data_IF_148527943059
#
_entry.id   IF_148527943059
#
_cell.length_a   1.000
_cell.length_b   1.000
_cell.length_c   1.000
_cell.angle_alpha   90.00
_cell.angle_beta   90.00
_cell.angle_gamma   90.00
#
_symmetry.space_group_name_H-M   'P 1'
#
loop_
_entity.id
_entity.type
_entity.pdbx_description
1 polymer ?
#
# COMPACT_ATOMS: atom_id res chain seq x y z
N UNK A 1 -9.57 27.47 -29.68
CA UNK A 1 -10.37 26.50 -29.38
C UNK A 1 -10.00 27.51 -27.54
N UNK A 2 -10.94 27.13 -26.62
CA UNK A 2 -10.91 27.57 -25.73
C UNK A 2 -10.52 26.37 -25.02
N UNK A 3 -9.50 26.38 -24.11
CA UNK A 3 -8.70 25.27 -23.21
C UNK A 3 -9.69 24.80 -22.05
N UNK A 4 -10.72 23.94 -22.08
CA UNK A 4 -11.07 23.35 -20.93
C UNK A 4 -10.76 22.39 -20.08
N UNK A 5 -10.84 22.06 -18.63
CA UNK A 5 -10.30 21.88 -17.60
C UNK A 5 -11.56 21.11 -16.65
N UNK A 6 -11.48 19.49 -16.62
CA UNK A 6 -12.59 18.91 -16.15
C UNK A 6 -12.26 18.70 -14.73
N UNK A 7 -12.84 18.84 -13.35
CA UNK A 7 -12.67 18.84 -12.38
C UNK A 7 -13.70 18.15 -11.50
N UNK A 8 -13.32 17.21 -11.26
CA UNK A 8 -14.07 16.22 -10.12
C UNK A 8 -13.24 15.33 -8.80
N UNK A 9 -13.68 15.81 -8.32
CA UNK A 9 -12.30 15.08 -7.07
C UNK A 9 -13.16 14.70 -5.75
N UNK A 10 -13.69 13.88 -4.80
CA UNK A 10 -13.83 13.44 -3.58
C UNK A 10 -12.96 14.20 -2.59
N UNK A 11 -11.50 13.88 -3.17
CA UNK A 11 -10.34 14.57 -2.28
C UNK A 11 -10.53 15.93 -2.82
N UNK A 12 -10.81 17.12 -1.74
CA UNK A 12 -10.63 18.12 -1.94
C UNK A 12 -9.41 18.67 -1.75
N UNK A 13 -8.10 18.40 -0.55
CA UNK A 13 -6.88 18.84 -0.59
C UNK A 13 -6.03 19.41 -1.75
N UNK A 14 -6.05 20.67 -1.83
CA UNK A 14 -5.67 21.79 -2.87
C UNK A 14 -6.25 21.74 -4.56
N UNK A 15 -7.56 21.66 -4.23
CA UNK A 15 -8.25 21.55 -5.54
C UNK A 15 -8.34 23.11 -5.68
N UNK A 16 -8.47 23.98 -4.82
CA UNK A 16 -9.01 25.44 -5.01
C UNK A 16 -7.93 26.19 -5.23
N UNK A 17 -6.32 26.10 -4.62
CA UNK A 17 -5.21 26.43 -5.41
C UNK A 17 -4.98 25.65 -6.93
N UNK A 18 -5.34 24.81 -7.31
CA UNK A 18 -4.47 23.75 -8.35
C UNK A 18 -5.67 24.68 -9.85
N UNK A 19 -7.15 24.61 -9.12
CA UNK A 19 -8.26 25.40 -10.48
C UNK A 19 -7.89 26.91 -10.65
N UNK A 20 -7.53 27.53 -9.63
CA UNK A 20 -6.96 28.79 -9.38
C UNK A 20 -5.89 28.70 -10.48
N UNK A 21 -4.84 28.05 -10.33
CA UNK A 21 -3.61 27.85 -10.90
C UNK A 21 -4.07 27.42 -12.57
N UNK A 22 -4.62 27.13 -12.76
CA UNK A 22 -5.82 26.76 -14.01
C UNK A 22 -6.06 27.95 -14.53
N UNK A 23 -6.77 28.42 -14.51
CA UNK A 23 -7.77 29.97 -14.31
C UNK A 23 -6.83 30.66 -14.86
N UNK A 24 -5.38 31.39 -14.19
CA UNK A 24 -4.85 32.21 -14.90
C UNK A 24 -3.99 31.54 -15.95
N UNK A 25 -3.86 30.16 -16.19
CA UNK A 25 -2.82 29.75 -17.33
C UNK A 25 -4.34 29.49 -18.50
N UNK A 26 -5.63 30.45 -18.20
CA UNK A 26 -6.52 30.77 -19.14
C UNK A 26 -7.54 29.35 -19.38
N UNK A 27 -7.40 28.40 -18.60
CA UNK A 27 -8.33 27.40 -18.36
C UNK A 27 -9.87 28.27 -18.34
N UNK A 28 -10.77 27.32 -18.77
CA UNK A 28 -12.40 27.40 -18.64
C UNK A 28 -12.39 26.02 -17.25
N UNK A 29 -12.75 25.87 -16.61
CA UNK A 29 -13.70 25.39 -15.68
C UNK A 29 -14.52 24.31 -15.64
N UNK A 30 -14.62 23.36 -16.30
CA UNK A 30 -16.11 22.58 -16.36
C UNK A 30 -15.64 21.48 -14.58
N UNK A 31 -16.87 21.72 -13.97
CA UNK A 31 -16.89 21.10 -12.49
C UNK A 31 -18.42 20.23 -12.40
N UNK A 32 -18.20 19.29 -11.13
CA UNK A 32 -19.48 18.56 -10.74
C UNK A 32 -20.01 18.80 -9.15
N UNK A 33 -21.00 18.69 -8.90
CA UNK A 33 -21.85 19.07 -8.34
C UNK A 33 -20.93 19.72 -6.41
N UNK A 34 -19.95 18.73 -5.64
CA UNK A 34 -20.10 19.04 -4.42
C UNK A 34 -18.23 20.09 -4.73
N UNK A 35 -17.51 19.62 -5.74
CA UNK A 35 -16.38 20.44 -6.41
C UNK A 35 -16.75 21.61 -6.76
N UNK A 36 -17.82 21.51 -7.95
CA UNK A 36 -18.48 23.21 -8.38
C UNK A 36 -18.97 24.08 -6.82
N UNK A 37 -19.25 23.57 -6.36
CA UNK A 37 -19.72 24.05 -5.18
C UNK A 37 -18.71 24.73 -4.32
N UNK A 38 -17.39 24.11 -3.71
CA UNK A 38 -16.12 24.52 -3.25
C UNK A 38 -15.61 25.56 -3.60
N UNK A 39 -15.15 25.44 -5.36
CA UNK A 39 -14.64 26.47 -5.99
C UNK A 39 -15.52 27.76 -6.06
N UNK A 40 -16.69 27.43 -6.22
CA UNK A 40 -18.17 28.65 -6.17
C UNK A 40 -18.01 29.57 -4.81
N UNK A 41 -17.40 28.69 -3.86
CA UNK A 41 -17.73 29.42 -2.41
C UNK A 41 -15.83 30.20 -2.14
N UNK A 42 -15.15 29.38 -3.30
CA UNK A 42 -13.73 30.39 -3.02
C UNK A 42 -13.35 31.68 -4.12
N UNK A 43 -15.05 31.89 -4.79
CA UNK A 43 -15.03 32.95 -5.51
C UNK A 43 -13.86 32.20 -7.23
N UNK A 44 -13.89 31.49 -7.36
CA UNK A 44 -13.66 30.22 -8.57
C UNK A 44 -14.28 29.94 -9.71
N UNK A 45 -14.88 31.02 -10.58
CA UNK A 45 -15.89 30.51 -11.77
C UNK A 45 -15.67 28.75 -12.44
N UNK A 46 -16.82 28.43 -12.06
CA UNK A 46 -16.59 26.90 -13.16
C UNK A 46 -17.89 27.06 -13.28
N UNK A 47 -18.74 25.76 -14.44
CA UNK A 47 -19.62 25.49 -15.52
C UNK A 47 -19.81 24.05 -14.76
N UNK A 48 -20.95 24.37 -14.04
CA UNK A 48 -21.71 22.61 -13.76
C UNK A 48 -21.53 22.00 -15.06
N UNK A 49 -21.50 20.83 -14.68
CA UNK A 49 -21.46 19.71 -16.17
C UNK A 49 -22.57 19.83 -16.40
N UNK A 50 -23.85 19.67 -15.75
CA UNK A 50 -25.33 19.77 -16.28
C UNK A 50 -26.09 20.88 -17.10
N UNK A 51 -24.99 21.58 -16.66
CA UNK A 51 -25.51 23.21 -17.50
C UNK A 51 -24.50 22.69 -18.78
N UNK A 52 -23.48 22.53 -18.91
CA UNK A 52 -22.85 22.27 -20.28
C UNK A 52 -23.06 21.11 -20.87
N UNK A 53 -23.39 20.34 -20.78
CA UNK A 53 -24.51 18.58 -21.01
C UNK A 53 -25.71 19.01 -21.40
N UNK A 54 -26.27 19.70 -20.85
CA UNK A 54 -27.79 20.64 -21.18
C UNK A 54 -28.67 19.19 -20.63
N UNK A 55 -28.37 18.24 -19.79
CA UNK A 55 -28.82 16.91 -18.95
C UNK A 55 -29.01 17.16 -17.79
N UNK A 56 -30.56 16.97 -17.19
CA UNK A 56 -30.28 17.14 -15.81
C UNK A 56 -30.04 15.90 -15.26
N UNK A 57 -29.42 15.91 -14.13
CA UNK A 57 -29.22 14.80 -12.90
C UNK A 57 -30.69 14.35 -12.89
N UNK A 58 -30.62 12.80 -13.21
CA UNK A 58 -30.97 11.60 -12.84
C UNK A 58 -30.47 10.42 -12.22
N UNK A 59 -31.41 9.87 -11.65
CA UNK A 59 -30.64 8.36 -10.90
C UNK A 59 -29.99 9.45 -9.38
N UNK A 60 -29.87 9.79 -8.67
CA UNK A 60 -29.53 10.63 -7.76
C UNK A 60 -27.78 10.58 -8.55
N UNK A 61 -28.24 10.82 -9.36
CA UNK A 61 -26.49 11.65 -9.96
C UNK A 61 -25.54 10.74 -10.87
N UNK A 62 -25.97 9.25 -10.55
CA UNK A 62 -25.20 8.19 -11.32
C UNK A 62 -24.62 8.17 -12.32
N UNK A 63 -25.08 9.07 -13.46
CA UNK A 63 -25.21 8.89 -14.63
C UNK A 63 -24.86 10.34 -15.44
N UNK A 64 -24.62 11.52 -14.50
CA UNK A 64 -24.10 12.65 -15.05
C UNK A 64 -23.34 13.13 -15.52
N UNK A 65 -22.24 12.17 -15.43
CA UNK A 65 -20.64 12.56 -16.39
C UNK A 65 -20.96 11.38 -17.81
N UNK A 66 -21.73 10.45 -18.02
CA UNK A 66 -21.57 9.70 -18.73
C UNK A 66 -22.52 10.06 -19.76
N UNK A 67 -22.00 11.00 -20.70
CA UNK A 67 -22.44 11.83 -22.08
C UNK A 67 -21.66 12.24 -22.76
N UNK A 68 -22.03 12.21 -24.27
CA UNK A 68 -20.58 12.08 -25.51
C UNK A 68 -20.75 13.66 -25.42
N UNK A 69 -21.14 14.51 -24.59
CA UNK A 69 -20.46 16.15 -25.08
C UNK A 69 -18.99 15.65 -23.72
N UNK A 70 -19.22 15.38 -22.93
CA UNK A 70 -17.62 15.01 -21.90
C UNK A 70 -16.85 14.23 -22.55
N UNK A 71 -17.59 12.98 -22.94
CA UNK A 71 -16.46 11.71 -23.59
C UNK A 71 -15.89 11.77 -25.14
N UNK A 72 -17.02 12.75 -25.88
CA UNK A 72 -16.68 13.58 -27.01
C UNK A 72 -15.54 14.44 -26.82
N UNK A 73 -15.31 15.48 -26.43
CA UNK A 73 -14.42 16.87 -25.61
C UNK A 73 -13.33 15.64 -25.03
N UNK A 74 -13.01 14.76 -24.51
CA UNK A 74 -12.16 13.90 -23.45
C UNK A 74 -11.49 12.85 -24.49
N UNK A 75 -11.88 11.98 -25.57
CA UNK A 75 -11.65 11.43 -26.66
C UNK A 75 -11.07 11.98 -27.65
N UNK A 76 -12.04 13.12 -27.96
CA UNK A 76 -11.65 13.71 -29.47
C UNK A 76 -10.09 13.98 -29.59
N UNK A 77 -9.47 13.39 -30.95
CA UNK A 77 -8.23 13.26 -30.90
C UNK A 77 -7.71 14.83 -31.92
N UNK A 78 -7.12 15.51 -31.10
CA UNK A 78 -6.57 17.06 -30.78
C UNK A 78 -5.68 17.00 -32.75
N UNK A 79 -5.01 16.09 -33.23
CA UNK A 79 -4.61 15.99 -34.17
C UNK A 79 -5.33 15.80 -35.01
N UNK A 80 -6.20 14.92 -35.12
CA UNK A 80 -6.83 14.53 -36.23
C UNK A 80 -7.96 15.00 -36.75
N UNK A 81 -8.76 15.55 -38.38
CA UNK A 81 -9.35 16.91 -38.69
C UNK A 81 -10.62 15.92 -38.64
N UNK A 82 -10.92 14.81 -38.68
CA UNK A 82 -12.00 14.31 -38.78
C UNK A 82 -12.51 14.36 -37.75
N UNK A 83 -12.17 14.17 -36.04
CA UNK A 83 -12.57 14.33 -35.18
C UNK A 83 -13.00 15.54 -34.74
N UNK A 84 -11.74 16.94 -35.15
CA UNK A 84 -12.36 17.94 -34.79
C UNK A 84 -13.57 18.60 -35.66
N UNK A 85 -13.82 18.32 -36.90
CA UNK A 85 -15.04 18.27 -37.55
C UNK A 85 -16.26 17.95 -37.08
N UNK A 86 -16.05 17.04 -36.16
CA UNK A 86 -17.05 16.37 -35.56
C UNK A 86 -17.64 16.98 -34.16
N UNK A 87 -16.75 17.04 -33.65
CA UNK A 87 -16.95 17.77 -32.23
C UNK A 87 -17.31 19.05 -32.50
N UNK A 88 -16.84 20.12 -33.67
CA UNK A 88 -17.27 20.83 -33.69
C UNK A 88 -19.07 21.07 -34.21
N UNK A 89 -19.26 20.35 -34.90
CA UNK A 89 -20.63 20.21 -36.03
C UNK A 89 -21.40 20.13 -34.53
N UNK A 90 -21.56 19.06 -33.43
CA UNK A 90 -21.78 18.46 -32.26
C UNK A 90 -22.07 19.73 -31.07
N UNK A 91 -20.99 20.56 -31.36
CA UNK A 91 -20.93 21.90 -30.09
C UNK A 91 -20.13 21.00 -29.08
N UNK A 92 -18.84 20.33 -29.38
CA UNK A 92 -18.36 19.58 -28.14
C UNK A 92 -17.30 20.36 -28.38
N UNK A 93 -16.83 21.11 -26.98
CA UNK A 93 -15.78 21.58 -26.72
C UNK A 93 -14.49 20.34 -26.57
N UNK A 94 -13.35 21.01 -26.77
CA UNK A 94 -11.99 19.89 -26.70
C UNK A 94 -11.69 20.26 -24.93
N UNK A 95 -12.11 19.14 -23.97
CA UNK A 95 -11.19 18.84 -22.75
C UNK A 95 -10.06 18.84 -22.59
N UNK A 96 -8.99 19.45 -22.45
CA UNK A 96 -7.33 19.75 -22.24
C UNK A 96 -6.72 18.56 -21.20
N UNK A 97 -7.75 18.96 -19.93
CA UNK A 97 -7.72 18.03 -18.45
C UNK A 97 -8.56 18.16 -18.50
N UNK A 98 -8.23 16.58 -17.58
CA UNK A 98 -9.27 15.72 -16.20
C UNK A 98 -8.78 15.56 -15.49
N UNK A 99 -9.06 16.07 -14.27
CA UNK A 99 -8.39 16.25 -12.90
C UNK A 99 -9.91 15.50 -11.78
N UNK A 100 -9.33 14.14 -11.47
CA UNK A 100 -10.55 13.00 -11.13
C UNK A 100 -9.69 12.44 -10.21
N UNK A 101 -10.24 12.16 -8.77
CA UNK A 101 -9.81 11.24 -7.94
C UNK A 101 -10.88 10.97 -7.56
N UNK A 102 -11.11 9.25 -6.89
CA UNK A 102 -12.10 8.27 -6.73
C UNK A 102 -12.77 8.49 -5.64
N UNK A 103 -13.86 8.26 -5.10
CA UNK A 103 -14.65 7.43 -3.60
C UNK A 103 -13.43 6.83 -3.21
N UNK A 104 -13.19 7.07 -1.62
CA UNK A 104 -12.18 6.04 -0.99
C UNK A 104 -13.18 5.01 -0.41
N UNK A 105 -13.44 3.73 -1.42
CA UNK A 105 -14.33 2.93 -1.53
C UNK A 105 -13.60 1.75 -0.43
N UNK A 106 -12.27 1.60 0.11
CA UNK A 106 -11.71 0.53 1.13
C UNK A 106 -12.04 1.66 2.49
N UNK A 107 -12.06 2.91 2.33
CA UNK A 107 -12.44 3.63 3.85
C UNK A 107 -14.09 2.76 4.35
N UNK A 108 -14.81 3.35 2.95
CA UNK A 108 -16.30 2.64 3.18
C UNK A 108 -16.57 1.29 3.60
N UNK A 109 -15.69 0.38 2.59
CA UNK A 109 -15.64 -0.93 3.03
C UNK A 109 -15.63 -1.34 4.85
N UNK A 110 -14.84 -0.73 5.64
CA UNK A 110 -14.17 -0.54 6.87
C UNK A 110 -14.92 -0.18 7.73
N UNK A 111 -16.08 0.77 7.56
CA UNK A 111 -16.89 1.46 8.14
C UNK A 111 -17.89 0.52 8.61
N UNK A 112 -18.04 -0.64 8.57
CA UNK A 112 -19.69 -1.84 8.92
C UNK A 112 -20.89 -0.97 8.47
N UNK A 113 -20.60 0.05 7.17
CA UNK A 113 -21.89 0.66 7.15
C UNK A 113 -22.86 -0.60 6.43
N UNK A 114 -24.43 -0.24 6.49
CA UNK A 114 -25.22 -1.42 5.39
C UNK A 114 -24.66 -1.11 4.07
N UNK A 115 -25.10 -2.90 3.26
CA UNK A 115 -24.54 -3.15 2.10
C UNK A 115 -25.16 -1.92 1.09
N UNK A 116 -26.24 -1.57 1.19
CA UNK A 116 -26.32 -0.42 0.17
C UNK A 116 -25.66 0.96 0.04
N UNK A 117 -25.45 1.18 1.71
CA UNK A 117 -24.72 2.30 1.52
C UNK A 117 -23.04 2.10 0.86
N UNK A 118 -22.65 0.76 0.98
CA UNK A 118 -21.31 0.25 0.16
C UNK A 118 -21.31 0.50 -0.87
N UNK A 119 -22.34 -0.07 -1.45
CA UNK A 119 -22.77 -0.59 -2.79
C UNK A 119 -23.31 0.77 -4.11
N UNK A 120 -23.64 2.61 -3.17
CA UNK A 120 -23.18 3.75 -3.66
C UNK A 120 -22.24 4.76 -3.80
N UNK A 121 -21.15 4.02 -3.12
CA UNK A 121 -20.14 4.19 -2.92
C UNK A 121 -18.86 3.27 -4.33
N UNK A 122 -19.77 2.91 -5.06
CA UNK A 122 -19.34 2.13 -6.63
C UNK A 122 -19.46 3.25 -7.47
N UNK A 123 -18.19 4.41 -7.47
CA UNK A 123 -18.10 5.42 -8.63
C UNK A 123 -17.98 4.58 -9.83
N UNK A 124 -18.77 4.96 -10.95
CA UNK A 124 -18.77 4.71 -12.29
C UNK A 124 -18.56 5.60 -13.28
N UNK A 125 -18.66 7.09 -13.23
CA UNK A 125 -18.01 7.97 -14.00
C UNK A 125 -16.84 8.16 -13.60
N UNK A 126 -16.58 8.89 -12.65
CA UNK A 126 -14.82 8.85 -12.24
C UNK A 126 -13.67 7.72 -13.05
N UNK A 127 -13.95 6.42 -13.04
CA UNK A 127 -13.03 5.37 -13.64
C UNK A 127 -13.23 5.84 -15.11
N UNK A 128 -14.72 5.97 -15.50
CA UNK A 128 -14.61 6.19 -16.86
C UNK A 128 -13.97 7.40 -17.51
N UNK A 129 -14.31 8.76 -16.41
CA UNK A 129 -13.10 9.59 -17.31
C UNK A 129 -12.10 9.51 -17.14
N UNK A 130 -11.46 9.09 -16.10
CA UNK A 130 -9.64 8.92 -15.95
C UNK A 130 -9.50 7.89 -17.33
N UNK A 131 -10.18 6.92 -17.41
CA UNK A 131 -10.04 5.80 -18.10
C UNK A 131 -9.58 6.57 -19.81
N UNK A 132 -10.68 7.72 -19.90
CA UNK A 132 -10.73 7.58 -21.28
C UNK A 132 -9.87 9.30 -21.55
N UNK A 133 -9.43 9.51 -20.21
CA UNK A 133 -8.71 10.80 -20.58
C UNK A 133 -7.15 10.05 -20.74
N UNK A 134 -6.96 8.77 -19.85
CA UNK A 134 -5.75 8.54 -19.72
C UNK A 134 -5.33 7.49 -21.41
N UNK A 135 -6.50 6.98 -21.70
CA UNK A 135 -6.36 6.69 -23.08
C UNK A 135 -5.78 7.38 -24.45
N UNK A 136 -6.38 8.96 -24.01
CA UNK A 136 -6.35 9.87 -25.04
C UNK A 136 -4.88 10.76 -24.79
N UNK A 137 -4.17 10.05 -23.47
CA UNK A 137 -2.77 11.15 -22.83
C UNK A 137 -2.64 12.31 -23.93
N UNK A 138 -2.17 11.98 -24.97
CA UNK A 138 -1.58 12.81 -25.90
C UNK A 138 -2.17 13.82 -26.78
N UNK A 139 -3.39 14.06 -25.92
CA UNK A 139 -4.43 15.31 -26.58
C UNK A 139 -4.84 15.73 -25.04
N UNK A 140 -4.76 15.31 -23.85
CA UNK A 140 -5.30 15.27 -22.71
C UNK A 140 -4.32 15.23 -21.43
N UNK A 141 -4.38 16.31 -20.72
CA UNK A 141 -3.50 15.71 -19.33
C UNK A 141 -4.39 15.14 -18.69
N UNK A 142 -4.12 13.87 -17.73
CA UNK A 142 -5.07 13.54 -16.72
C UNK A 142 -4.37 13.08 -15.06
N UNK A 143 -4.85 14.01 -14.07
CA UNK A 143 -4.42 13.62 -12.92
C UNK A 143 -5.15 13.47 -11.95
N UNK A 144 -5.06 12.17 -11.04
CA UNK A 144 -5.94 11.53 -10.01
C UNK A 144 -5.37 11.49 -8.66
N UNK A 145 -4.37 12.80 -8.21
CA UNK A 145 -3.62 12.86 -7.10
C UNK A 145 -3.24 14.09 -6.55
N UNK A 146 -3.70 14.48 -5.50
CA UNK A 146 -3.02 16.09 -5.38
C UNK A 146 -1.68 16.23 -5.26
N UNK A 147 -1.04 15.00 -5.06
CA UNK A 147 0.50 15.70 -5.18
C UNK A 147 1.02 15.88 -5.92
N UNK A 148 0.51 15.68 -7.59
CA UNK A 148 0.56 16.32 -8.84
C UNK A 148 0.37 17.44 -9.23
N UNK A 149 -0.28 18.09 -8.24
CA UNK A 149 -1.33 19.24 -8.48
C UNK A 149 0.32 20.25 -8.96
N UNK A 150 1.03 20.86 -8.25
CA UNK A 150 1.90 21.50 -8.11
C UNK A 150 2.94 21.03 -9.61
N UNK A 151 3.58 20.34 -9.81
CA UNK A 151 4.52 19.81 -10.91
C UNK A 151 3.74 19.90 -11.90
N UNK A 152 2.45 19.88 -12.09
CA UNK A 152 1.31 19.43 -13.61
C UNK A 152 1.18 20.96 -13.70
N UNK A 153 0.54 21.92 -13.09
CA UNK A 153 0.85 23.58 -13.25
C UNK A 153 2.09 23.89 -13.40
N UNK A 154 3.46 23.98 -12.97
CA UNK A 154 4.42 24.12 -13.47
C UNK A 154 4.56 23.77 -14.99
N UNK A 155 4.24 22.52 -15.52
CA UNK A 155 5.04 21.82 -16.16
C UNK A 155 3.60 22.60 -17.22
N UNK A 156 2.34 23.02 -17.51
CA UNK A 156 2.00 23.77 -18.58
C UNK A 156 2.15 25.04 -18.14
N UNK A 157 2.41 25.48 -17.49
CA UNK A 157 3.14 27.17 -17.28
C UNK A 157 4.15 27.31 -18.42
N UNK A 158 5.24 26.59 -17.87
CA UNK A 158 6.41 26.34 -18.90
C UNK A 158 6.48 26.15 -20.09
N UNK A 159 5.32 25.20 -20.69
CA UNK A 159 4.81 24.73 -22.39
C UNK A 159 6.03 23.08 -21.85
N UNK A 160 6.22 22.77 -20.96
CA UNK A 160 7.39 21.60 -20.85
C UNK A 160 6.48 20.45 -20.29
N UNK A 161 4.96 20.16 -20.54
CA UNK A 161 3.86 19.19 -20.58
C UNK A 161 4.49 18.48 -21.71
N UNK A 162 5.78 17.54 -21.62
CA UNK A 162 5.96 16.53 -22.57
C UNK A 162 5.32 15.34 -22.93
N UNK A 163 5.22 14.77 -24.13
CA UNK A 163 3.76 13.49 -24.35
C UNK A 163 4.68 12.23 -23.38
N UNK A 164 6.01 12.25 -23.01
CA UNK A 164 6.20 11.57 -21.79
C UNK A 164 6.16 11.51 -20.44
N UNK A 165 5.58 12.85 -19.91
CA UNK A 165 4.99 13.48 -18.58
C UNK A 165 3.21 13.06 -18.67
N UNK A 166 2.96 12.93 -19.90
CA UNK A 166 1.79 12.55 -19.98
C UNK A 166 1.35 11.62 -20.28
N UNK A 167 2.11 10.51 -20.56
CA UNK A 167 2.61 9.24 -20.90
C UNK A 167 2.36 8.54 -18.96
N UNK A 168 3.51 9.05 -18.29
CA UNK A 168 3.60 8.69 -16.85
C UNK A 168 1.91 9.03 -16.16
N UNK A 169 1.68 10.44 -16.51
CA UNK A 169 0.62 10.62 -15.60
C UNK A 169 -0.80 9.67 -16.12
N UNK A 170 -1.01 8.77 -17.52
CA UNK A 170 -1.71 8.19 -17.95
C UNK A 170 -1.35 6.59 -17.22
N UNK A 171 0.08 6.30 -17.15
CA UNK A 171 0.14 5.05 -16.29
C UNK A 171 -0.09 5.09 -15.02
N UNK A 172 0.13 6.40 -14.33
CA UNK A 172 -0.55 6.26 -12.72
C UNK A 172 -2.45 6.37 -12.99
N UNK A 173 -2.84 7.17 -13.61
CA UNK A 173 -4.58 6.63 -13.90
C UNK A 173 -5.01 5.44 -13.95
N UNK A 174 -4.11 4.65 -14.89
CA UNK A 174 -4.64 3.07 -15.12
C UNK A 174 -4.11 2.25 -14.04
N UNK A 175 -3.40 2.76 -13.17
CA UNK A 175 -2.96 1.92 -11.98
C UNK A 175 -4.45 2.38 -11.00
N UNK A 176 -3.98 3.29 -11.09
CA UNK A 176 -5.38 4.20 -10.12
C UNK A 176 -6.61 3.40 -10.04
N UNK A 177 -6.65 3.19 -11.42
CA UNK A 177 -8.11 2.35 -11.54
C UNK A 177 -8.08 1.32 -11.30
N UNK A 178 -7.13 0.24 -11.71
CA UNK A 178 -6.49 -1.37 -11.66
C UNK A 178 -7.01 -1.31 -10.19
N UNK A 179 -6.15 -0.57 -9.23
CA UNK A 179 -6.44 -0.75 -7.81
C UNK A 179 -7.99 -0.70 -7.42
N UNK A 180 -8.26 0.66 -7.54
CA UNK A 180 -9.75 0.46 -7.52
C UNK A 180 -10.94 -0.70 -7.78
N UNK A 181 -10.47 -1.25 -8.68
CA UNK A 181 -11.35 -2.05 -9.15
C UNK A 181 -10.84 -3.37 -8.49
N UNK A 182 -9.76 -3.86 -8.16
CA UNK A 182 -9.34 -4.79 -7.31
C UNK A 182 -10.14 -4.42 -5.82
N UNK A 183 -10.14 -3.59 -4.94
CA UNK A 183 -10.71 -3.07 -3.99
C UNK A 183 -12.27 -3.51 -3.98
N UNK A 184 -12.91 -3.39 -4.81
CA UNK A 184 -14.65 -4.11 -5.56
C UNK A 184 -14.58 -5.20 -5.28
N UNK A 185 -13.39 -5.68 -6.45
CA UNK A 185 -13.20 -7.20 -6.45
C UNK A 185 -13.13 -7.99 -4.99
N UNK A 186 -12.25 -7.74 -4.83
CA UNK A 186 -11.82 -7.75 -3.22
C UNK A 186 -13.16 -7.53 -2.14
N UNK A 187 -13.85 -7.10 -2.34
CA UNK A 187 -15.21 -6.92 -1.34
C UNK A 187 -16.63 -8.08 -2.11
N UNK A 188 -16.63 -7.46 -3.25
CA UNK A 188 -17.39 -8.98 -3.78
C UNK A 188 -17.06 -10.40 -3.33
N UNK A 189 -15.38 -11.00 -3.47
CA UNK A 189 -15.57 -11.91 -3.02
C UNK A 189 -15.25 -12.61 -1.55
N UNK A 190 -14.87 -11.30 -0.52
CA UNK A 190 -15.70 -11.66 0.83
C UNK A 190 -17.37 -12.01 0.96
N UNK A 191 -17.77 -10.64 0.13
CA UNK A 191 -19.16 -10.60 0.80
C UNK A 191 -19.81 -12.07 0.11
N UNK A 192 -19.70 -12.49 -1.24
CA UNK A 192 -20.46 -13.14 -1.51
C UNK A 192 -20.18 -14.52 -2.08
N UNK A 193 -18.86 -14.30 -2.19
CA UNK A 193 -18.25 -15.95 -2.81
C UNK A 193 -16.88 -16.25 -1.78
N UNK A 194 -16.83 -16.41 -0.85
CA UNK A 194 -15.66 -16.77 -0.24
C UNK A 194 -14.68 -17.81 -0.37
N UNK A 195 -13.93 -17.39 -1.16
CA UNK A 195 -13.50 -19.24 -1.33
C UNK A 195 -11.68 -18.59 -0.85
N UNK A 196 -10.91 -19.74 -0.59
CA UNK A 196 -10.13 -19.47 0.10
C UNK A 196 -9.03 -19.61 -0.68
N UNK A 197 -9.52 -19.73 -2.23
CA UNK A 197 -8.54 -20.13 -3.51
C UNK A 197 -9.42 -19.41 -4.50
N UNK A 198 -9.42 -18.41 -5.18
CA UNK A 198 -10.65 -18.21 -5.89
C UNK A 198 -10.23 -18.73 -7.47
N UNK A 199 -10.72 -18.46 -8.33
CA UNK A 199 -10.69 -18.55 -9.81
C UNK A 199 -9.43 -17.85 -10.61
N UNK A 200 -9.63 -16.79 -9.89
CA UNK A 200 -8.95 -15.56 -10.56
C UNK A 200 -8.57 -14.90 -8.63
N UNK A 201 -7.28 -14.48 -8.72
CA UNK A 201 -6.23 -14.17 -8.12
C UNK A 201 -5.69 -12.50 -8.43
N UNK A 202 -6.44 -11.67 -7.67
CA UNK A 202 -6.37 -10.33 -8.23
C UNK A 202 -5.68 -9.70 -6.76
N UNK A 203 -4.24 -9.21 -6.73
CA UNK A 203 -3.78 -8.63 -5.38
C UNK A 203 -2.80 -7.37 -6.31
N UNK A 204 -2.91 -6.28 -5.27
CA UNK A 204 -2.11 -4.94 -5.95
C UNK A 204 -1.32 -4.34 -4.61
N UNK A 205 0.16 -3.90 -4.94
CA UNK A 205 0.65 -3.93 -4.28
C UNK A 205 1.01 -2.46 -4.85
N UNK A 206 1.80 -1.48 -3.04
CA UNK A 206 2.54 0.16 -3.10
C UNK A 206 3.92 -0.29 -3.21
N UNK A 207 4.41 0.36 -3.74
CA UNK A 207 6.47 0.58 -3.97
C UNK A 207 6.25 0.96 -2.44
N UNK A 208 7.19 0.75 -1.79
CA UNK A 208 7.72 1.21 -0.27
C UNK A 208 9.35 2.02 -0.53
N UNK A 209 9.82 1.66 -1.21
CA UNK A 209 11.60 1.98 -1.78
C UNK A 209 11.71 0.90 -2.68
N UNK A 210 13.16 1.56 -4.01
CA UNK A 210 13.98 0.99 -3.89
C UNK A 210 14.93 0.41 -3.22
N UNK A 211 15.58 -0.44 -3.44
CA UNK A 211 16.49 -1.66 -2.91
C UNK A 211 17.70 -1.07 -3.53
N UNK A 212 19.44 -1.18 -2.95
CA UNK A 212 20.13 -1.21 -3.31
C UNK A 212 20.40 -1.96 -4.51
N UNK A 213 20.38 -3.35 -3.93
CA UNK A 213 20.32 -4.21 -4.93
C UNK A 213 19.56 -5.60 -4.70
N UNK A 214 19.61 -6.92 -4.76
CA UNK A 214 18.50 -7.85 -4.48
C UNK A 214 19.17 -8.40 -3.56
N UNK A 215 19.28 -9.98 -3.47
CA UNK A 215 20.02 -11.06 -3.08
C UNK A 215 21.73 -10.89 -3.32
N UNK A 216 21.47 -10.87 -4.35
CA UNK A 216 22.90 -10.37 -5.04
C UNK A 216 23.23 -9.05 -5.65
N UNK A 217 24.16 -8.33 -5.75
CA UNK A 217 24.88 -6.47 -6.40
C UNK A 217 24.28 -6.77 -7.44
N UNK A 218 24.32 -7.85 -8.69
CA UNK A 218 23.80 -7.48 -9.64
C UNK A 218 22.62 -7.58 -10.06
N UNK A 219 21.22 -7.70 -9.04
CA UNK A 219 20.24 -7.68 -9.30
C UNK A 219 19.40 -6.63 -8.80
N UNK A 220 19.09 -6.01 -9.46
CA UNK A 220 17.70 -4.86 -9.41
C UNK A 220 16.59 -5.16 -8.18
N UNK A 221 16.11 -4.60 -6.93
CA UNK A 221 15.10 -5.05 -5.74
C UNK A 221 14.91 -3.52 -5.92
N UNK A 222 13.19 -3.65 -5.40
CA UNK A 222 12.16 -3.03 -4.58
C UNK A 222 11.48 -3.37 -3.58
N UNK A 223 11.20 -2.56 -2.50
CA UNK A 223 10.23 -3.29 -1.41
C UNK A 223 8.54 -2.88 -1.99
N UNK A 224 7.87 -3.85 -2.04
CA UNK A 224 6.43 -3.46 -1.85
C UNK A 224 6.03 -3.86 -0.97
N UNK A 225 4.26 -3.30 -0.28
CA UNK A 225 3.50 -3.46 0.48
C UNK A 225 1.86 -3.84 -0.39
N UNK A 226 1.48 -5.05 0.47
CA UNK A 226 0.32 -5.11 -0.19
C UNK A 226 -0.88 -3.79 0.03
N UNK A 227 -1.47 -3.49 -0.45
CA UNK A 227 -2.65 -2.01 -0.57
C UNK A 227 -3.95 -2.54 0.50
N UNK A 228 -4.19 -3.60 0.71
CA UNK A 228 -4.93 -3.88 1.35
C UNK A 228 -4.58 -5.16 3.12
N UNK A 229 -3.66 -5.79 2.63
CA UNK A 229 -3.22 -6.22 3.99
C UNK A 229 -3.10 -5.42 5.44
N UNK A 230 -3.15 -5.51 6.32
CA UNK A 230 -2.63 -4.54 7.48
C UNK A 230 -2.08 -5.58 8.70
N UNK A 231 -1.35 -6.15 7.91
CA UNK A 231 -0.68 -7.32 9.10
C UNK A 231 0.45 -6.72 9.25
N UNK A 232 1.11 -7.10 10.61
CA UNK A 232 1.96 -6.23 11.27
C UNK A 232 3.38 -7.23 10.45
N UNK A 233 4.19 -6.54 9.76
CA UNK A 233 5.69 -6.88 9.05
C UNK A 233 6.39 -5.85 8.48
N UNK A 234 7.60 -6.27 8.41
CA UNK A 234 8.81 -5.49 7.89
C UNK A 234 8.47 -4.31 6.95
N UNK A 235 7.48 -4.56 5.61
CA UNK A 235 7.26 -3.32 4.94
C UNK A 235 6.29 -2.43 5.85
N UNK A 236 5.69 -2.47 7.04
CA UNK A 236 5.03 -1.70 7.39
C UNK A 236 5.83 -0.76 8.98
N UNK A 237 7.21 -1.34 9.07
CA UNK A 237 7.73 -1.39 10.35
C UNK A 237 8.19 0.17 10.05
N UNK A 238 8.44 0.81 11.26
CA UNK A 238 9.17 2.20 11.15
C UNK A 238 10.47 1.87 11.37
N UNK A 239 11.44 2.73 10.61
CA UNK A 239 13.06 2.50 10.91
C UNK A 239 12.96 3.34 11.58
N UNK A 240 13.69 3.14 12.84
CA UNK A 240 14.02 4.60 13.46
C UNK A 240 15.73 5.24 13.56
N UNK A 241 16.47 4.31 13.26
CA UNK A 241 17.74 4.44 12.69
C UNK A 241 18.17 3.61 11.82
N UNK A 242 19.95 3.80 11.59
CA UNK A 242 20.42 2.81 11.14
C UNK A 242 20.70 2.92 9.25
N UNK A 243 21.82 2.73 8.60
CA UNK A 243 21.51 2.61 7.18
C UNK A 243 19.94 1.91 6.51
N UNK A 244 20.09 1.99 5.76
CA UNK A 244 18.83 1.87 4.28
C UNK A 244 18.84 0.00 4.51
N UNK A 245 17.95 -0.80 4.70
CA UNK A 245 17.39 -2.12 4.59
C UNK A 245 18.02 -2.70 3.55
N UNK A 246 18.60 -3.55 3.16
CA UNK A 246 18.78 -4.47 1.93
C UNK A 246 17.66 -5.37 2.08
N UNK A 247 17.92 -6.66 0.73
CA UNK A 247 17.25 -7.23 0.29
C UNK A 247 17.06 -8.37 1.40
N UNK A 248 18.36 -8.42 1.52
CA UNK A 248 18.67 -9.49 2.58
C UNK A 248 18.11 -9.16 4.25
N UNK A 249 18.50 -8.30 4.71
CA UNK A 249 18.02 -7.89 5.94
C UNK A 249 16.23 -7.53 5.86
N UNK A 250 15.55 -7.29 5.11
CA UNK A 250 14.05 -7.86 4.83
C UNK A 250 13.83 -9.38 5.27
N UNK A 251 14.64 -10.18 4.16
CA UNK A 251 14.08 -11.77 4.19
C UNK A 251 14.92 -11.76 5.90
N UNK A 252 15.65 -11.96 6.38
CA UNK A 252 16.07 -12.25 7.63
C UNK A 252 15.30 -11.91 8.68
N UNK A 253 14.79 -10.13 8.51
CA UNK A 253 13.50 -9.65 9.74
C UNK A 253 12.40 -10.18 9.57
N UNK A 254 12.08 -10.67 8.14
CA UNK A 254 10.62 -11.13 7.82
C UNK A 254 10.61 -12.72 8.42
N UNK A 255 11.54 -13.21 8.66
CA UNK A 255 12.00 -14.72 9.59
C UNK A 255 12.30 -14.95 10.86
N UNK A 256 13.11 -13.68 11.09
CA UNK A 256 13.05 -13.55 12.88
C UNK A 256 11.48 -13.07 13.14
N UNK A 257 10.78 -12.41 12.76
CA UNK A 257 9.54 -11.84 12.95
C UNK A 257 8.32 -12.62 13.22
N UNK A 258 8.37 -13.78 12.09
CA UNK A 258 7.66 -14.47 11.87
C UNK A 258 7.26 -15.95 12.78
N UNK A 259 9.33 -16.11 13.44
CA UNK A 259 9.48 -16.84 14.47
C UNK A 259 8.84 -16.37 15.71
N UNK A 260 8.76 -15.02 15.91
CA UNK A 260 8.61 -14.93 17.63
C UNK A 260 7.19 -14.71 17.73
N UNK A 261 6.43 -14.34 17.03
CA UNK A 261 4.98 -14.37 16.63
C UNK A 261 3.59 -15.84 16.93
N UNK A 262 4.97 -16.94 16.92
CA UNK A 262 3.97 -17.79 16.95
C UNK A 262 4.26 -18.06 18.65
N UNK A 263 4.77 -17.58 19.31
CA UNK A 263 5.35 -17.55 20.98
C UNK A 263 4.27 -16.41 21.70
N UNK A 264 3.64 -17.05 22.88
CA UNK A 264 2.85 -16.05 23.67
C UNK A 264 3.75 -15.72 24.70
N UNK A 265 4.97 -16.34 25.05
CA UNK A 265 5.85 -15.83 26.14
C UNK A 265 6.93 -14.97 25.46
N UNK A 266 7.68 -13.82 26.25
CA UNK A 266 8.59 -13.31 25.99
C UNK A 266 9.90 -14.20 25.43
N UNK A 267 10.01 -13.86 23.83
CA UNK A 267 10.74 -14.91 23.15
C UNK A 267 11.37 -14.26 22.23
N UNK A 268 12.72 -14.37 21.97
CA UNK A 268 13.79 -13.83 21.03
C UNK A 268 14.04 -14.94 20.09
N UNK A 269 14.26 -14.19 18.82
CA UNK A 269 14.79 -15.01 17.79
C UNK A 269 16.16 -14.25 16.95
N UNK A 270 16.84 -15.03 16.74
CA UNK A 270 18.22 -15.02 16.03
C UNK A 270 18.37 -15.39 15.05
N UNK A 271 18.50 -14.78 14.07
CA UNK A 271 18.38 -15.33 12.47
C UNK A 271 19.43 -14.71 11.57
N UNK A 272 20.20 -15.54 10.97
CA UNK A 272 21.10 -15.39 9.69
C UNK A 272 20.55 -16.34 8.37
N UNK A 273 20.63 -15.38 7.55
CA UNK A 273 20.52 -16.13 5.78
C UNK A 273 19.31 -16.93 6.24
N UNK A 274 18.14 -16.43 6.56
CA UNK A 274 16.73 -17.06 6.56
C UNK A 274 16.91 -18.36 7.59
N UNK A 275 17.77 -18.87 8.47
CA UNK A 275 17.99 -19.71 9.20
C UNK A 275 18.16 -19.29 10.96
N UNK A 276 17.60 -19.73 11.55
CA UNK A 276 17.42 -19.38 13.19
C UNK A 276 19.23 -20.10 13.38
N UNK A 277 19.91 -19.09 13.88
CA UNK A 277 20.99 -19.55 15.15
C UNK A 277 20.62 -19.69 16.23
N UNK A 278 19.32 -19.38 16.74
CA UNK A 278 18.91 -19.73 18.37
C UNK A 278 17.75 -18.82 18.49
N UNK A 279 16.76 -19.59 18.80
CA UNK A 279 15.43 -18.92 19.60
C UNK A 279 15.07 -19.71 20.71
N UNK A 280 14.50 -18.46 21.47
CA UNK A 280 14.47 -18.81 23.00
C UNK A 280 13.26 -18.16 23.59
N UNK A 281 12.34 -18.87 24.42
CA UNK A 281 11.43 -17.95 25.13
C UNK A 281 11.85 -18.31 26.71
N UNK A 282 11.65 -17.28 27.66
CA UNK A 282 12.23 -16.96 28.94
C UNK A 282 10.81 -16.35 30.09
N UNK A 283 11.01 -16.28 31.16
CA UNK A 283 10.06 -15.31 32.11
C UNK A 283 9.87 -14.08 31.69
N UNK A 284 11.35 -13.16 30.92
CA UNK A 284 11.86 -11.99 30.63
C UNK A 284 12.48 -11.41 29.05
N UNK A 285 12.28 -10.73 28.29
CA UNK A 285 12.83 -10.60 27.40
C UNK A 285 14.11 -10.48 26.97
N UNK A 286 15.25 -9.87 28.32
CA UNK A 286 16.39 -10.24 28.38
C UNK A 286 17.37 -11.32 28.38
N UNK A 287 16.24 -12.01 28.84
CA UNK A 287 16.52 -13.38 28.85
C UNK A 287 16.29 -14.64 28.18
N UNK A 288 15.62 -14.38 27.51
CA UNK A 288 14.93 -15.19 26.09
C UNK A 288 16.36 -14.51 25.16
N UNK A 289 16.57 -13.51 25.36
CA UNK A 289 17.71 -12.99 24.34
C UNK A 289 19.16 -13.68 24.34
N UNK A 290 19.48 -13.20 25.72
CA UNK A 290 20.74 -13.98 25.90
C UNK A 290 20.80 -15.72 26.02
N UNK A 291 19.57 -16.33 26.20
CA UNK A 291 19.41 -17.93 25.81
C UNK A 291 19.68 -17.96 24.02
N UNK A 292 18.52 -17.68 23.51
CA UNK A 292 18.58 -17.43 21.91
C UNK A 292 20.12 -17.00 21.27
N UNK A 293 20.85 -16.05 21.71
CA UNK A 293 22.08 -15.64 21.10
C UNK A 293 23.36 -16.60 21.88
N UNK A 294 23.23 -17.62 22.93
CA UNK A 294 23.91 -18.35 23.44
C UNK A 294 24.13 -19.53 22.83
N UNK A 295 22.61 -19.98 22.15
CA UNK A 295 22.73 -21.52 21.10
C UNK A 295 23.91 -21.15 20.04
N UNK A 296 23.90 -20.43 19.61
CA UNK A 296 25.05 -19.94 18.33
C UNK A 296 25.47 -19.09 18.48
N UNK A 297 26.04 -18.53 19.21
CA UNK A 297 26.93 -16.93 19.33
C UNK A 297 28.24 -17.29 18.20
N UNK A 298 28.54 -18.26 17.18
CA UNK A 298 29.29 -17.77 16.01
C UNK A 298 28.65 -17.46 15.09
N UNK A 299 27.37 -17.92 14.66
CA UNK A 299 26.66 -18.06 13.87
C UNK A 299 25.75 -16.32 13.95
N UNK A 300 25.46 -16.24 15.16
CA UNK A 300 24.77 -14.92 15.76
C UNK A 300 25.77 -13.21 14.94
N UNK A 301 27.11 -13.69 15.14
CA UNK A 301 27.89 -12.78 14.19
C UNK A 301 27.23 -12.05 13.05
N UNK A 302 26.64 -10.88 13.21
CA UNK A 302 26.44 -10.23 11.89
C UNK A 302 24.33 -10.36 11.63
N UNK A 303 23.89 -10.82 12.48
CA UNK A 303 22.83 -11.41 12.68
C UNK A 303 21.56 -9.86 12.20
N UNK A 304 20.43 -10.52 12.38
CA UNK A 304 19.16 -9.98 12.68
C UNK A 304 18.75 -10.61 13.69
N UNK A 305 18.02 -9.74 14.91
CA UNK A 305 17.19 -10.14 15.96
C UNK A 305 15.72 -9.72 16.14
N UNK A 306 14.77 -10.88 16.25
CA UNK A 306 13.22 -9.92 16.48
C UNK A 306 12.88 -10.66 18.08
N UNK A 307 12.22 -9.97 18.77
CA UNK A 307 11.63 -9.88 19.95
C UNK A 307 9.97 -9.49 19.74
N UNK A 308 9.48 -9.79 20.31
CA UNK A 308 8.42 -10.33 20.60
C UNK A 308 7.25 -9.55 21.77
N UNK A 309 8.50 -8.54 22.43
CA UNK A 309 8.04 -7.47 23.77
C UNK A 309 8.92 -6.53 23.29
N UNK A 310 8.69 -5.40 23.92
CA UNK A 310 9.26 -4.30 23.39
C UNK A 310 10.86 -4.16 24.36
N UNK A 311 11.66 -3.43 23.59
CA UNK A 311 13.52 -3.87 23.52
C UNK A 311 13.47 -2.78 24.55
N UNK A 312 13.47 -3.14 25.99
CA UNK A 312 14.34 -2.43 27.44
C UNK A 312 15.44 -2.07 27.23
N UNK A 313 16.01 -1.32 27.87
CA UNK A 313 17.76 -0.66 28.08
C UNK A 313 18.38 -1.86 28.77
N UNK A 314 17.65 -3.45 29.28
CA UNK A 314 18.67 -4.40 30.05
C UNK A 314 18.33 -5.30 28.93
N UNK A 315 18.03 -5.06 27.98
CA UNK A 315 17.77 -6.14 26.80
C UNK A 315 19.16 -5.57 25.97
N UNK A 316 18.83 -3.96 25.64
CA UNK A 316 19.69 -3.24 24.60
C UNK A 316 20.97 -3.63 25.08
N UNK A 317 21.60 -3.57 26.46
CA UNK A 317 22.66 -3.35 26.71
C UNK A 317 23.26 -4.86 26.64
N UNK A 318 22.27 -5.80 26.33
CA UNK A 318 23.35 -7.35 26.00
C UNK A 318 24.06 -7.39 24.65
N UNK A 319 23.06 -6.11 23.88
CA UNK A 319 23.58 -6.24 22.47
C UNK A 319 24.70 -4.88 22.08
N UNK A 320 24.90 -4.37 23.21
CA UNK A 320 25.82 -3.30 23.08
C UNK A 320 27.14 -3.61 22.20
N UNK A 321 27.44 -4.96 22.83
CA UNK A 321 28.84 -4.86 22.02
C UNK A 321 28.95 -6.39 20.63
N UNK A 322 27.74 -6.23 20.48
CA UNK A 322 27.90 -7.73 19.65
C UNK A 322 27.36 -6.95 18.08
N UNK A 323 27.89 -7.49 17.16
CA UNK A 323 27.34 -7.08 15.54
C UNK A 323 26.11 -7.60 15.21
N UNK A 324 25.41 -6.94 15.09
CA UNK A 324 23.87 -6.82 14.83
C UNK A 324 23.82 -6.07 13.38
N UNK A 325 23.12 -6.72 12.74
CA UNK A 325 22.67 -5.56 11.75
C UNK A 325 21.29 -5.09 11.76
N UNK A 326 20.19 -5.70 12.16
CA UNK A 326 18.77 -5.39 12.68
C UNK A 326 18.45 -6.24 13.82
N UNK A 327 17.86 -4.86 14.42
CA UNK A 327 16.78 -5.49 15.63
C UNK A 327 15.68 -5.16 15.30
N UNK A 328 14.30 -5.85 15.13
CA UNK A 328 12.94 -5.72 15.33
C UNK A 328 12.14 -6.00 16.61
N UNK A 329 11.30 -5.11 16.50
CA UNK A 329 10.52 -5.53 17.76
C UNK A 329 9.52 -4.23 17.93
N UNK A 330 7.94 -5.16 18.48
CA UNK A 330 7.38 -3.91 18.59
C UNK A 330 7.36 -2.24 19.50
N UNK A 331 8.39 -2.24 19.97
CA UNK A 331 8.17 -1.08 21.07
C UNK A 331 9.93 -0.70 20.96
N UNK A 332 10.85 0.21 20.95
CA UNK A 332 11.81 0.15 21.65
C UNK A 332 11.83 1.51 22.70
N UNK A 333 12.34 1.04 24.00
CA UNK A 333 11.98 2.20 25.10
C UNK A 333 13.09 3.17 25.34
N UNK A 334 12.79 4.72 25.82
CA UNK A 334 14.36 5.69 25.32
C UNK A 334 15.71 4.65 26.05
N UNK A 335 15.47 4.23 27.20
CA UNK A 335 17.08 3.54 27.56
C UNK A 335 17.65 2.55 26.34
N UNK A 336 16.50 2.13 25.50
CA UNK A 336 17.16 1.11 24.52
C UNK A 336 17.76 1.99 23.68
N UNK A 337 16.93 3.09 22.85
CA UNK A 337 17.49 3.93 21.79
C UNK A 337 18.61 4.51 22.33
N UNK A 338 18.98 4.61 23.67
CA UNK A 338 19.97 5.75 24.13
C UNK A 338 21.55 4.53 24.11
N UNK A 339 21.45 3.60 24.09
CA UNK A 339 22.05 2.38 23.82
C UNK A 339 22.69 2.08 22.51
N UNK A 340 21.52 1.60 22.04
CA UNK A 340 21.66 1.24 20.68
C UNK A 340 21.46 2.15 19.57
N UNK A 341 21.44 3.78 19.86
CA UNK A 341 21.69 4.56 19.06
C UNK A 341 22.99 5.05 18.62
N UNK A 342 24.29 4.20 19.62
CA UNK A 342 25.78 4.50 19.56
C UNK A 342 25.81 3.77 18.18
N UNK A 343 25.58 2.66 17.59
CA UNK A 343 25.61 1.89 16.63
C UNK A 343 25.15 2.73 15.56
N UNK A 344 25.46 3.39 15.03
CA UNK A 344 25.05 4.43 14.02
C UNK A 344 24.55 3.65 12.45
N UNK A 345 24.70 1.94 12.36
CA UNK A 345 24.78 1.14 11.06
C UNK A 345 23.36 0.60 11.54
N UNK A 346 23.56 -0.14 12.93
CA UNK A 346 22.69 -0.89 13.35
C UNK A 346 20.89 0.06 12.80
N UNK A 347 20.05 -1.38 12.47
CA UNK A 347 19.14 -0.72 11.86
C UNK A 347 17.79 -1.49 13.05
N UNK A 348 17.13 -0.02 13.36
CA UNK A 348 15.89 -0.59 14.66
C UNK A 348 14.87 -0.19 13.91
N UNK A 349 14.04 -1.41 13.77
CA UNK A 349 12.54 -1.38 13.18
C UNK A 349 11.84 -2.06 14.03
N UNK A 350 10.86 -0.93 14.52
CA UNK A 350 9.31 -0.62 15.40
C UNK A 350 8.25 -1.48 14.24
N UNK A 351 7.52 -2.05 14.68
CA UNK A 351 6.91 -2.83 14.42
C UNK A 351 4.83 -2.34 14.99
N UNK A 352 5.23 -1.51 15.87
CA UNK A 352 3.78 -1.11 16.70
C UNK A 352 3.24 -3.00 16.89
N UNK A 353 1.99 -3.42 17.65
CA UNK A 353 1.59 -4.12 18.43
C UNK A 353 1.41 -5.06 17.06
N UNK A 354 1.94 -6.59 17.26
CA UNK A 354 1.74 -7.77 16.33
C UNK A 354 0.23 -7.79 16.12
N UNK A 355 -0.64 -7.77 14.99
CA UNK A 355 -1.22 -7.76 14.49
C UNK A 355 -0.92 -9.44 13.15
N UNK A 356 -1.48 -10.58 13.60
CA UNK A 356 -1.27 -11.53 13.16
C UNK A 356 -2.79 -11.61 12.28
N UNK A 357 -2.67 -11.54 10.80
CA UNK A 357 -3.66 -12.22 9.85
C UNK A 357 -3.44 -13.58 9.34
N UNK A 358 -3.82 -14.38 10.18
CA UNK A 358 -3.55 -15.84 9.26
C UNK A 358 -4.19 -16.50 8.58
N UNK A 359 -5.52 -15.32 8.31
CA UNK A 359 -6.32 -16.17 6.78
C UNK A 359 -5.42 -15.47 5.65
N UNK A 360 -4.67 -14.12 5.62
CA UNK A 360 -4.16 -14.31 4.38
C UNK A 360 -3.25 -15.56 3.98
N UNK A 361 -3.51 -15.77 2.93
CA UNK A 361 -2.67 -17.24 2.13
C UNK A 361 -1.29 -16.85 1.79
N UNK A 362 -0.15 -17.70 2.21
CA UNK A 362 1.07 -17.86 1.60
C UNK A 362 1.12 -18.17 0.30
N UNK A 363 1.96 -17.19 -0.24
CA UNK A 363 2.54 -16.98 -1.59
C UNK A 363 3.75 -17.35 -2.52
N UNK A 364 3.92 -18.34 -2.70
CA UNK A 364 5.24 -18.30 -3.23
C UNK A 364 5.01 -19.05 -5.20
N UNK A 365 6.27 -17.76 -5.48
CA UNK A 365 6.08 -17.53 -7.17
C UNK A 365 7.28 -19.13 -7.45
N UNK A 366 6.52 -19.25 -8.68
CA UNK A 366 7.58 -20.31 -9.28
C UNK A 366 7.49 -19.96 -10.85
N UNK A 367 8.25 -20.71 -11.48
CA UNK A 367 8.45 -20.53 -13.15
C UNK A 367 6.97 -20.65 -13.99
N UNK A 368 6.98 -19.51 -14.22
CA UNK A 368 5.11 -19.36 -15.03
C UNK A 368 3.70 -19.52 -14.40
N UNK A 369 4.12 -19.41 -12.81
CA UNK A 369 2.79 -19.43 -11.82
C UNK A 369 3.02 -19.08 -10.89
N UNK A 370 2.11 -19.44 -9.88
CA UNK A 370 1.87 -19.00 -8.29
C UNK A 370 1.13 -20.27 -7.74
N UNK A 371 2.19 -20.24 -6.61
CA UNK A 371 1.59 -20.96 -5.53
C UNK A 371 0.89 -20.31 -3.92
N UNK A 372 -0.07 -20.96 -3.69
CA UNK A 372 -0.68 -19.83 -2.60
C UNK A 372 -1.11 -21.53 -1.79
N UNK A 373 -0.95 -21.35 -0.65
CA UNK A 373 -1.52 -22.21 0.87
C UNK A 373 -2.04 -21.22 1.98
N UNK A 374 -2.81 -21.67 2.81
CA UNK A 374 -2.83 -21.10 4.45
C UNK A 374 -1.43 -21.56 4.90
N UNK A 375 -1.74 -20.17 6.07
CA UNK A 375 -0.40 -20.02 6.89
C UNK A 375 -0.67 -20.97 7.92
N UNK A 376 -1.94 -21.44 8.30
CA UNK A 376 -2.52 -21.77 10.05
C UNK A 376 -1.65 -23.59 10.25
N UNK A 377 -0.72 -23.34 11.29
CA UNK A 377 0.04 -24.93 11.62
C UNK A 377 -1.27 -24.95 12.93
N UNK A 378 -1.16 -26.62 12.95
CA UNK A 378 -1.87 -26.72 14.03
C UNK A 378 -1.47 -26.55 15.04
N UNK A 379 -1.97 -26.15 16.11
CA UNK A 379 -1.83 -25.41 17.34
C UNK A 379 -1.70 -26.87 18.41
N UNK A 380 -0.84 -27.36 18.70
CA UNK A 380 -0.76 -29.27 19.26
C UNK A 380 -0.30 -28.66 21.36
N UNK A 381 -1.21 -29.22 21.82
CA UNK A 381 -1.16 -28.60 23.43
C UNK A 381 -0.32 -30.66 23.86
N UNK A 382 -0.16 -30.78 25.44
CA UNK A 382 0.32 -31.46 25.83
C UNK A 382 -0.89 -33.00 25.73
N UNK A 383 -2.24 -32.30 26.06
CA UNK A 383 -3.41 -33.66 25.63
C UNK A 383 -3.23 -34.00 24.10
N UNK A 384 -2.62 -33.22 23.14
CA UNK A 384 -2.20 -33.94 22.16
C UNK A 384 -1.26 -34.97 21.60
N UNK A 385 -0.17 -35.08 22.27
CA UNK A 385 0.74 -35.62 22.57
C UNK A 385 0.81 -37.28 23.18
N UNK A 386 0.95 -38.21 22.03
CA UNK A 386 0.87 -40.03 22.40
C UNK A 386 2.90 -40.59 22.79
N UNK A 387 2.75 -40.41 24.13
CA UNK A 387 3.47 -41.23 24.66
C UNK A 387 3.72 -42.47 24.07
N UNK A 388 5.06 -43.12 23.48
CA UNK A 388 5.41 -44.03 22.58
C UNK A 388 6.54 -44.96 23.08
N UNK A 389 7.11 -44.36 24.55
CA UNK A 389 7.86 -45.20 25.05
C UNK A 389 7.45 -45.19 26.45
N UNK A 390 8.32 -46.36 26.84
CA UNK A 390 8.17 -46.67 28.67
C UNK A 390 8.49 -45.62 29.70
N UNK A 391 9.79 -44.93 29.62
CA UNK A 391 9.49 -43.54 30.40
C UNK A 391 8.79 -42.03 29.63
N UNK A 392 7.97 -42.01 30.86
CA UNK A 392 7.22 -40.25 30.51
C UNK A 392 8.12 -39.59 30.63
N UNK A 393 8.51 -38.78 29.58
CA UNK A 393 8.59 -37.05 30.25
C UNK A 393 8.30 -36.56 30.97
N UNK A 394 9.36 -36.12 31.78
CA UNK A 394 9.39 -34.81 32.89
C UNK A 394 8.10 -33.63 32.13
N UNK A 395 7.34 -32.97 33.06
CA UNK A 395 6.74 -31.88 32.69
C UNK A 395 7.36 -30.92 32.23
N UNK A 396 8.92 -30.39 32.39
CA UNK A 396 9.87 -29.23 31.91
C UNK A 396 10.45 -30.48 30.20
N UNK A 397 10.33 -31.26 30.33
CA UNK A 397 10.97 -32.45 28.84
C UNK A 397 9.47 -31.79 28.38
N UNK A 398 8.10 -32.36 28.61
CA UNK A 398 6.95 -31.51 27.61
C UNK A 398 7.10 -29.96 27.09
N UNK A 399 7.04 -29.24 27.97
CA UNK A 399 7.77 -27.91 27.55
C UNK A 399 8.85 -27.37 26.57
N UNK A 400 9.60 -28.05 26.88
CA UNK A 400 10.94 -28.19 25.91
C UNK A 400 10.34 -28.62 24.54
N UNK A 401 9.82 -30.16 24.44
CA UNK A 401 9.10 -30.23 22.97
C UNK A 401 8.25 -29.93 22.38
N UNK A 402 7.33 -29.06 23.52
CA UNK A 402 6.13 -28.24 22.58
C UNK A 402 6.77 -26.85 22.45
N UNK A 403 8.02 -26.14 22.62
CA UNK A 403 8.80 -25.35 22.09
C UNK A 403 9.75 -25.70 21.35
N UNK A 404 10.17 -26.91 20.62
CA UNK A 404 10.80 -27.06 19.53
C UNK A 404 9.47 -27.59 18.32
N UNK A 405 8.74 -27.79 18.79
CA UNK A 405 7.65 -28.07 17.91
C UNK A 405 7.00 -26.82 17.53
#
# INVERSE_FOLDING_TARGET
MEKVALLSVYDKSGIAEFAKGLRNLGYTLLSTGGTAGLLRKGGIPATDVSSYTGHEEILGGRVKTLHPKIFGGILGKAADRKHRAEMEKSGIDKISLVCVNLYPFLEKMMEKAPLDDILENIDIGGPSMIRAAAKNFRSVVVVVDPHDYVRVLEAIREGSMAEGMRARLALKAFSHTARYDIIINRFFEEKFGPEPFPRYRNSTFEKVQDLRYGENPHQKAALYKPFLDRETGVANAKQLQGKEMSYNNILDATEALSIVEDFSMPTAAVIKHTNPSGVASAATIPEAFRRAHAADPKSAFGSVVALNRHCDGKTAALMQDLFIEVVICPKFEKGALEILGRKKNLRLLETGPFIVDRSSPEMRRIASGLLMQTRQFPTISEKDLKVVTKRRPTKQEIRDLLFAW
#
